data_IF_457951667139
#
_entry.id   IF_457951667139
#
_cell.length_a   1.000
_cell.length_b   1.000
_cell.length_c   1.000
_cell.angle_alpha   90.00
_cell.angle_beta   90.00
_cell.angle_gamma   90.00
#
_symmetry.space_group_name_H-M   'P 1'
#
loop_
_entity.id
_entity.type
_entity.pdbx_description
1 polymer ?
#
# COMPACT_ATOMS: atom_id res chain seq x y z
N UNK A 1 25.54 6.24 13.59
CA UNK A 1 25.18 5.10 12.88
C UNK A 1 24.34 5.33 11.79
N UNK A 2 23.66 5.44 11.75
CA UNK A 2 22.43 5.51 10.19
C UNK A 2 22.85 5.61 9.41
N UNK A 3 24.03 7.14 9.21
CA UNK A 3 25.05 7.37 8.07
C UNK A 3 25.57 5.86 7.70
N UNK A 4 26.08 4.97 8.54
CA UNK A 4 27.46 4.45 7.74
C UNK A 4 26.15 3.57 7.31
N UNK A 5 25.38 2.80 7.90
CA UNK A 5 24.14 2.21 7.64
C UNK A 5 23.33 1.97 6.04
N UNK A 6 22.98 3.78 5.80
CA UNK A 6 22.88 4.28 4.40
C UNK A 6 23.46 4.00 2.99
N UNK A 7 25.40 4.27 3.65
CA UNK A 7 26.36 3.87 2.55
C UNK A 7 26.43 2.70 2.52
N UNK A 8 26.73 1.48 3.67
CA UNK A 8 26.59 0.24 3.33
C UNK A 8 25.27 -0.18 2.21
N UNK A 9 24.72 -0.12 2.51
CA UNK A 9 23.07 -0.02 1.69
C UNK A 9 23.05 0.22 -0.13
N UNK A 10 23.69 1.80 0.06
CA UNK A 10 23.73 2.18 -1.45
C UNK A 10 25.17 1.40 -2.34
N UNK A 11 25.58 0.42 -1.56
CA UNK A 11 27.35 0.41 -2.25
C UNK A 11 26.57 -1.44 -2.51
N UNK A 12 25.05 -1.75 -2.11
CA UNK A 12 24.77 -3.17 -2.68
C UNK A 12 24.97 -3.25 -4.11
N UNK A 13 25.17 -4.16 -4.69
CA UNK A 13 24.99 -4.19 -6.56
C UNK A 13 23.75 -5.27 -6.53
N UNK A 14 22.89 -4.78 -6.23
CA UNK A 14 21.22 -5.33 -6.63
C UNK A 14 20.61 -4.45 -7.31
N UNK A 15 20.61 -4.97 -8.64
CA UNK A 15 19.28 -4.29 -9.47
C UNK A 15 18.29 -4.89 -8.66
N UNK A 16 17.41 -3.67 -8.52
CA UNK A 16 15.84 -4.04 -8.69
C UNK A 16 15.41 -4.57 -10.49
N UNK A 17 15.40 -5.44 -10.61
CA UNK A 17 14.46 -5.84 -11.78
C UNK A 17 13.02 -6.15 -11.27
N UNK A 18 12.35 -5.38 -11.90
CA UNK A 18 10.81 -5.45 -12.06
C UNK A 18 10.34 -6.72 -12.88
N UNK A 19 10.09 -7.94 -13.33
CA UNK A 19 9.23 -8.34 -14.09
C UNK A 19 7.78 -8.17 -14.57
N UNK A 20 7.33 -7.12 -13.88
CA UNK A 20 5.97 -6.40 -14.21
C UNK A 20 5.58 -5.58 -14.63
N UNK A 21 4.96 -4.91 -15.79
CA UNK A 21 4.66 -3.37 -16.37
C UNK A 21 4.25 -2.82 -14.95
N UNK A 22 4.96 -2.12 -14.63
CA UNK A 22 4.70 -1.03 -13.40
C UNK A 22 4.12 0.66 -13.87
N UNK A 23 2.84 0.61 -13.79
CA UNK A 23 2.09 1.94 -13.90
C UNK A 23 2.92 2.79 -12.90
N UNK A 24 2.52 4.52 -13.08
CA UNK A 24 3.17 5.78 -12.04
C UNK A 24 2.19 4.98 -11.20
N UNK A 25 2.53 5.52 -9.88
CA UNK A 25 1.50 5.11 -8.41
C UNK A 25 0.74 6.44 -8.62
N UNK A 26 -0.54 5.83 -7.92
CA UNK A 26 -1.64 6.95 -7.87
C UNK A 26 -2.34 6.87 -6.76
N UNK A 27 -2.95 7.82 -6.08
CA UNK A 27 -3.75 7.84 -5.07
C UNK A 27 -4.79 6.95 -5.12
N UNK A 28 -5.29 6.15 -4.17
CA UNK A 28 -6.61 5.44 -3.93
C UNK A 28 -7.67 6.96 -4.56
N UNK A 29 -9.09 6.39 -4.70
CA UNK A 29 -10.12 7.44 -5.39
C UNK A 29 -10.82 7.74 -3.77
N UNK A 30 -10.43 6.53 -2.85
CA UNK A 30 -11.33 7.06 -1.55
C UNK A 30 -10.26 7.49 -0.71
N UNK A 31 -10.56 8.28 0.52
CA UNK A 31 -9.75 8.13 2.06
C UNK A 31 -9.49 7.41 2.89
N UNK A 32 -8.23 6.81 2.79
CA UNK A 32 -7.90 5.52 3.89
C UNK A 32 -8.26 5.84 5.03
N UNK A 33 -8.38 7.18 5.85
CA UNK A 33 -9.47 7.46 7.07
C UNK A 33 -11.03 6.96 7.41
N UNK A 34 -11.65 6.90 5.99
CA UNK A 34 -12.92 6.66 6.47
C UNK A 34 -12.54 5.00 6.77
N UNK A 35 -11.93 4.51 6.57
CA UNK A 35 -11.52 2.59 6.77
C UNK A 35 -12.44 2.59 8.20
N UNK A 36 -12.34 3.26 9.01
CA UNK A 36 -13.20 3.13 10.37
C UNK A 36 -14.09 2.70 10.29
N UNK A 37 -15.01 3.41 9.62
CA UNK A 37 -16.88 3.84 9.25
C UNK A 37 -16.70 2.30 8.23
N UNK A 38 -16.20 1.59 7.40
CA UNK A 38 -16.49 0.70 6.46
C UNK A 38 -16.29 -0.90 7.47
N UNK A 39 -15.53 -0.99 8.29
CA UNK A 39 -15.16 -1.88 9.24
C UNK A 39 -15.64 -2.03 10.64
N UNK A 40 -17.14 -3.14 10.49
CA UNK A 40 -17.78 -3.32 11.61
C UNK A 40 -16.72 -3.47 12.81
N UNK A 41 -16.79 -3.19 14.32
CA UNK A 41 -16.45 -3.53 15.09
C UNK A 41 -16.35 -4.89 15.54
N UNK A 42 -17.88 -4.84 15.13
CA UNK A 42 -17.89 -6.46 16.16
C UNK A 42 -17.83 -7.93 14.98
N UNK A 43 -17.02 -8.37 15.27
CA UNK A 43 -16.93 -9.75 14.56
C UNK A 43 -17.57 -10.29 14.36
N UNK A 44 -18.05 -10.87 13.03
CA UNK A 44 -19.29 -11.63 12.55
C UNK A 44 -20.31 -10.31 11.72
N UNK A 45 -20.09 -9.19 11.68
CA UNK A 45 -20.97 -8.31 10.72
C UNK A 45 -20.23 -8.83 9.56
N UNK A 46 -20.97 -8.91 8.17
CA UNK A 46 -20.50 -8.55 7.05
C UNK A 46 -20.74 -7.10 6.73
N UNK A 47 -19.54 -7.18 5.44
CA UNK A 47 -19.29 -6.04 5.20
C UNK A 47 -18.32 -5.92 3.76
N UNK A 48 -18.80 -4.66 2.86
CA UNK A 48 -18.24 -4.96 1.67
C UNK A 48 -16.47 -4.70 1.59
N UNK A 49 -15.57 -6.13 0.99
CA UNK A 49 -14.75 -5.70 1.28
C UNK A 49 -14.01 -5.49 -0.18
N UNK A 50 -14.88 -4.96 -1.20
CA UNK A 50 -14.62 -3.84 -1.98
C UNK A 50 -14.05 -2.58 -1.77
N UNK A 51 -14.81 -1.93 -0.54
CA UNK A 51 -14.71 -0.68 -0.27
C UNK A 51 -13.67 -0.54 0.38
N UNK A 52 -13.26 -1.61 1.27
CA UNK A 52 -11.58 -1.87 1.86
C UNK A 52 -10.60 -1.81 0.77
N UNK A 53 -10.63 -2.51 0.01
CA UNK A 53 -9.81 -2.71 -1.05
C UNK A 53 -9.40 -1.23 -1.84
N UNK A 54 -10.66 -0.70 -2.44
CA UNK A 54 -10.80 0.65 -3.23
C UNK A 54 -10.45 2.06 -2.40
N UNK A 55 -9.92 1.59 -1.25
CA UNK A 55 -9.32 2.99 0.21
C UNK A 55 -7.61 2.09 0.39
N UNK A 56 -6.89 0.97 -0.07
CA UNK A 56 -5.73 0.42 0.24
C UNK A 56 -5.10 0.62 -1.38
N UNK A 57 -5.98 0.14 -2.39
CA UNK A 57 -5.29 -0.13 -3.60
C UNK A 57 -4.87 1.40 -4.26
N UNK A 58 -3.48 1.17 -5.04
CA UNK A 58 -3.44 2.72 -5.91
C UNK A 58 -4.97 2.61 -6.75
N UNK A 59 -5.68 3.96 -7.53
CA UNK A 59 -6.56 4.09 -8.25
C UNK A 59 -7.70 2.99 -8.32
N UNK A 60 -7.50 2.42 -7.18
CA UNK A 60 -8.93 1.80 -6.48
C UNK A 60 -9.19 0.64 -7.43
N UNK A 61 -7.86 0.01 -8.23
CA UNK A 61 -8.27 -0.89 -9.68
C UNK A 61 -7.59 -1.80 -9.21
#
# INVERSE_FOLDING_TARGET
ALGIVRRIVANLNRPKRTALAVQPPRAPHYDPAELGGVIPRKAGVQYDVREVIARLVDGSE
#
